data_IF_575999186719
#
_entry.id   IF_575999186719
#
_cell.length_a   1.000
_cell.length_b   1.000
_cell.length_c   1.000
_cell.angle_alpha   90.00
_cell.angle_beta   90.00
_cell.angle_gamma   90.00
#
_symmetry.space_group_name_H-M   'P 1'
#
loop_
_entity.id
_entity.type
_entity.pdbx_description
1 polymer ?
#
# COMPACT_ATOMS: atom_id res chain seq x y z
N UNK A 1 -44.21 7.13 -10.52
CA UNK A 1 -43.67 7.18 -8.89
C UNK A 1 -43.50 8.79 -9.03
N UNK A 2 -44.11 9.23 -7.90
CA UNK A 2 -44.07 10.75 -7.30
C UNK A 2 -42.54 10.87 -6.90
N UNK A 3 -41.42 11.32 -7.63
CA UNK A 3 -40.24 11.66 -6.54
C UNK A 3 -40.17 12.81 -5.95
N UNK A 4 -40.27 12.21 -4.77
CA UNK A 4 -40.43 13.30 -3.08
C UNK A 4 -39.31 14.09 -3.16
N UNK A 5 -38.84 15.46 -3.83
CA UNK A 5 -37.93 16.23 -3.47
C UNK A 5 -37.77 16.25 -1.81
N UNK A 6 -36.45 15.72 -1.69
CA UNK A 6 -35.69 16.16 -0.65
C UNK A 6 -34.39 17.19 -0.45
N UNK A 7 -34.45 18.27 1.03
CA UNK A 7 -33.39 19.62 1.10
C UNK A 7 -32.37 18.99 1.37
N UNK A 8 -31.22 19.77 1.17
CA UNK A 8 -30.17 19.60 1.48
C UNK A 8 -29.38 21.02 2.04
N UNK A 9 -29.77 21.22 3.57
CA UNK A 9 -28.86 22.68 4.14
C UNK A 9 -27.88 22.40 5.25
N UNK A 10 -26.53 23.33 4.01
CA UNK A 10 -25.45 23.02 4.91
C UNK A 10 -25.15 24.84 5.04
N UNK A 11 -24.34 24.75 6.40
CA UNK A 11 -23.63 25.96 6.61
C UNK A 11 -22.28 25.63 6.11
N UNK A 12 -21.78 27.26 5.41
CA UNK A 12 -20.58 27.56 4.52
C UNK A 12 -20.25 28.85 4.76
N UNK A 13 -19.01 28.82 5.26
CA UNK A 13 -17.98 29.93 5.33
C UNK A 13 -18.39 30.85 3.94
N UNK A 14 -18.87 32.26 4.22
CA UNK A 14 -19.44 33.21 3.50
C UNK A 14 -18.88 33.18 1.86
N UNK A 15 -17.25 33.65 2.32
CA UNK A 15 -15.94 33.92 1.36
C UNK A 15 -16.16 32.54 0.61
N UNK A 16 -16.02 31.24 1.11
CA UNK A 16 -16.00 29.97 0.64
C UNK A 16 -17.16 29.54 -0.35
N UNK A 17 -18.29 30.20 0.32
CA UNK A 17 -19.48 29.82 -1.04
C UNK A 17 -19.39 30.98 -1.96
N UNK A 18 -18.72 32.51 -1.89
CA UNK A 18 -18.55 32.91 -3.15
C UNK A 18 -17.70 32.65 -3.90
N UNK A 19 -16.24 32.30 -3.58
CA UNK A 19 -15.79 31.92 -4.53
C UNK A 19 -15.96 30.56 -5.01
N UNK A 20 -16.75 29.70 -4.62
CA UNK A 20 -17.17 28.64 -5.15
C UNK A 20 -18.27 28.85 -6.47
N UNK A 21 -19.57 29.52 -5.76
CA UNK A 21 -20.27 30.26 -7.11
C UNK A 21 -19.69 30.45 -7.86
N UNK A 22 -18.94 32.09 -8.17
CA UNK A 22 -17.71 31.71 -9.13
C UNK A 22 -16.75 30.95 -9.97
N UNK A 23 -16.50 30.23 -9.37
CA UNK A 23 -16.09 29.02 -10.36
C UNK A 23 -17.16 28.35 -10.57
N UNK A 24 -17.87 27.55 -10.25
CA UNK A 24 -19.26 26.62 -10.78
C UNK A 24 -19.63 27.82 -12.28
N UNK A 25 -19.95 28.69 -11.72
CA UNK A 25 -20.33 30.07 -12.65
C UNK A 25 -19.33 29.48 -14.17
N UNK A 26 -18.02 29.74 -13.89
CA UNK A 26 -17.56 29.96 -14.87
C UNK A 26 -16.91 28.30 -15.39
N UNK A 27 -17.39 27.58 -14.50
CA UNK A 27 -17.78 26.42 -15.44
C UNK A 27 -19.16 25.87 -16.63
N UNK A 28 -20.34 27.03 -15.99
CA UNK A 28 -21.70 26.48 -16.64
C UNK A 28 -22.31 26.26 -15.56
N UNK A 29 -21.94 25.74 -14.77
CA UNK A 29 -23.05 25.57 -13.37
C UNK A 29 -23.58 26.64 -12.37
N UNK A 30 -25.00 25.74 -12.17
CA UNK A 30 -25.35 26.41 -10.92
C UNK A 30 -25.05 25.03 -9.62
N UNK A 31 -25.11 26.14 -8.38
CA UNK A 31 -24.66 25.55 -7.31
C UNK A 31 -25.73 24.19 -7.25
N UNK A 32 -26.92 24.23 -7.48
CA UNK A 32 -28.33 23.09 -6.99
C UNK A 32 -27.71 21.54 -8.17
N UNK A 33 -26.73 22.27 -9.51
CA UNK A 33 -26.61 21.40 -10.54
C UNK A 33 -25.11 20.53 -10.11
N UNK A 34 -24.17 21.32 -9.22
CA UNK A 34 -23.06 20.99 -8.44
C UNK A 34 -23.40 20.00 -7.47
N UNK A 35 -24.58 20.19 -6.56
CA UNK A 35 -24.77 19.62 -5.91
C UNK A 35 -25.47 18.30 -5.94
N UNK A 36 -26.44 17.98 -7.01
CA UNK A 36 -27.21 16.78 -7.94
C UNK A 36 -25.71 16.04 -8.40
N UNK A 37 -25.34 16.56 -9.18
CA UNK A 37 -24.24 15.94 -9.63
C UNK A 37 -22.64 14.91 -8.70
N UNK A 38 -22.65 15.58 -7.43
CA UNK A 38 -22.04 15.28 -6.13
C UNK A 38 -22.67 13.93 -5.43
N UNK A 39 -24.13 13.91 -5.78
CA UNK A 39 -25.17 13.15 -4.50
C UNK A 39 -24.96 12.07 -6.08
N UNK A 40 -25.24 12.08 -7.13
CA UNK A 40 -25.55 11.23 -8.22
C UNK A 40 -23.83 10.58 -8.18
N UNK A 41 -22.54 11.05 -8.12
CA UNK A 41 -21.51 10.32 -7.88
C UNK A 41 -21.23 9.85 -6.59
N UNK A 42 -21.67 10.04 -5.86
CA UNK A 42 -21.65 9.55 -4.48
C UNK A 42 -22.25 8.45 -4.56
N UNK A 43 -23.43 8.16 -4.97
CA UNK A 43 -24.62 6.75 -5.42
C UNK A 43 -24.15 5.93 -6.01
N UNK A 44 -23.22 6.79 -7.41
CA UNK A 44 -22.82 5.23 -8.14
C UNK A 44 -21.38 5.10 -7.31
N UNK A 45 -20.85 5.41 -6.77
CA UNK A 45 -20.00 5.14 -5.82
C UNK A 45 -20.06 4.14 -4.57
N UNK A 46 -21.20 3.80 -4.43
CA UNK A 46 -21.93 3.33 -3.37
C UNK A 46 -21.13 2.09 -2.77
N UNK A 47 -20.41 0.80 -3.69
CA UNK A 47 -19.51 -0.13 -3.46
C UNK A 47 -18.34 0.00 -3.35
N UNK A 48 -17.72 1.47 -3.61
CA UNK A 48 -16.92 1.89 -3.87
C UNK A 48 -16.14 3.10 -2.63
N UNK A 49 -16.46 2.81 -0.98
CA UNK A 49 -16.06 4.01 -0.26
C UNK A 49 -14.67 4.81 -0.62
N UNK A 50 -13.96 4.20 -0.66
CA UNK A 50 -12.00 4.62 -1.10
C UNK A 50 -11.84 5.25 -1.93
N UNK A 51 -12.98 5.02 -3.15
CA UNK A 51 -12.61 6.14 -4.24
C UNK A 51 -13.46 7.53 -4.41
N UNK A 52 -14.59 7.54 -3.55
CA UNK A 52 -15.41 8.61 -2.91
C UNK A 52 -14.53 9.60 -1.90
N UNK A 53 -13.36 9.04 -1.35
CA UNK A 53 -12.49 9.41 -0.26
C UNK A 53 -11.68 10.03 -1.35
N UNK A 54 -11.50 9.48 -2.17
CA UNK A 54 -10.10 9.74 -2.24
C UNK A 54 -10.71 11.44 -3.47
N UNK A 55 -11.74 11.85 -4.09
CA UNK A 55 -12.57 12.77 -4.55
C UNK A 55 -12.50 13.73 -3.51
N UNK A 56 -13.26 13.50 -2.61
CA UNK A 56 -13.50 14.37 -1.32
C UNK A 56 -12.40 15.09 -0.82
N UNK A 57 -11.68 14.07 -0.81
CA UNK A 57 -10.48 14.64 0.29
C UNK A 57 -9.27 14.24 -0.44
N UNK A 58 -8.95 14.73 -1.45
CA UNK A 58 -7.31 14.71 -2.59
C UNK A 58 -6.50 15.08 -1.44
N UNK A 59 -6.56 16.30 -0.61
CA UNK A 59 -5.39 16.70 0.47
C UNK A 59 -4.71 15.44 1.03
N UNK A 60 -5.89 14.86 1.63
CA UNK A 60 -5.83 13.40 2.57
C UNK A 60 -5.21 12.35 1.66
N UNK A 61 -5.34 11.90 0.61
CA UNK A 61 -5.24 10.69 -0.57
C UNK A 61 -3.57 11.07 -0.75
N UNK A 62 -3.44 11.99 -1.08
CA UNK A 62 -1.95 12.57 -1.46
C UNK A 62 -1.16 12.43 -0.26
N UNK A 63 -1.22 12.83 1.18
CA UNK A 63 -0.82 13.04 2.34
C UNK A 63 -0.37 11.64 2.61
N UNK A 64 -1.61 10.76 3.01
CA UNK A 64 -1.48 9.03 2.81
C UNK A 64 -0.46 8.62 1.96
N UNK A 65 -0.41 9.25 0.74
CA UNK A 65 0.03 8.37 -0.81
C UNK A 65 1.73 8.74 -0.52
N UNK A 66 2.34 10.20 0.17
CA UNK A 66 3.55 10.48 0.66
C UNK A 66 3.82 9.58 1.97
N UNK A 67 3.13 9.45 2.37
CA UNK A 67 3.81 8.46 3.93
C UNK A 67 4.14 6.97 3.20
N UNK A 68 3.16 6.81 2.24
CA UNK A 68 3.90 5.28 1.60
C UNK A 68 4.91 4.93 1.41
N UNK A 69 5.09 6.31 0.20
CA UNK A 69 6.32 6.27 -0.49
C UNK A 69 7.28 6.29 0.40
N UNK A 70 7.42 7.34 1.94
CA UNK A 70 8.28 7.20 2.30
C UNK A 70 8.76 5.94 3.34
N UNK A 71 7.37 5.41 3.27
CA UNK A 71 7.91 3.83 4.64
C UNK A 71 8.11 3.04 3.54
N UNK A 72 7.80 3.28 2.31
CA UNK A 72 8.37 2.05 1.06
C UNK A 72 10.20 2.52 0.66
N UNK A 73 10.42 3.72 0.89
CA UNK A 73 12.03 4.13 0.41
C UNK A 73 12.61 3.48 1.82
N UNK A 74 11.90 3.95 3.18
CA UNK A 74 12.58 3.83 4.06
C UNK A 74 13.21 1.99 4.27
N UNK A 75 11.90 1.33 3.42
CA UNK A 75 11.91 -0.21 3.07
C UNK A 75 13.49 -0.36 2.78
N UNK A 76 13.58 0.30 1.55
CA UNK A 76 14.30 -0.02 0.50
C UNK A 76 15.52 0.34 0.97
N UNK A 77 16.23 1.17 1.85
CA UNK A 77 17.41 1.85 2.16
C UNK A 77 17.53 0.46 3.40
N UNK A 78 16.61 -0.20 4.10
CA UNK A 78 17.00 -0.97 5.52
C UNK A 78 17.20 -2.16 4.82
N UNK A 79 17.00 -2.84 3.62
CA UNK A 79 17.02 -3.62 2.88
C UNK A 79 18.58 -4.16 2.28
N UNK A 80 19.30 -2.37 1.83
CA UNK A 80 20.61 -2.27 1.15
C UNK A 80 21.65 -2.36 2.39
N UNK A 81 20.91 -1.34 3.33
CA UNK A 81 21.94 -1.55 4.60
C UNK A 81 22.55 -3.65 4.60
N UNK A 82 21.11 -3.97 5.28
CA UNK A 82 21.53 -4.90 5.83
C UNK A 82 21.47 -6.37 4.68
N UNK A 83 21.68 -5.49 3.25
CA UNK A 83 22.80 -6.53 2.55
C UNK A 83 24.33 -6.47 2.75
N UNK A 84 24.61 -4.96 3.07
CA UNK A 84 26.02 -4.70 3.02
C UNK A 84 26.41 -5.22 4.30
N UNK A 85 25.48 -5.27 5.80
CA UNK A 85 26.15 -5.99 6.62
C UNK A 85 26.07 -7.57 6.38
N UNK A 86 25.30 -7.53 5.44
CA UNK A 86 25.28 -9.44 5.63
C UNK A 86 26.62 -9.87 4.97
N UNK A 87 26.81 -9.23 3.72
CA UNK A 87 28.36 -9.39 2.81
C UNK A 87 28.77 -9.23 3.69
N UNK A 88 29.00 -8.01 4.53
CA UNK A 88 30.83 -7.66 5.38
C UNK A 88 30.75 -9.19 6.33
N UNK A 89 30.13 -9.34 7.49
CA UNK A 89 30.00 -10.64 8.19
C UNK A 89 30.69 -11.66 7.04
N UNK A 90 29.98 -12.17 6.46
CA UNK A 90 30.19 -13.06 5.48
C UNK A 90 31.71 -13.26 4.92
N UNK A 91 32.09 -12.13 4.59
CA UNK A 91 34.13 -12.16 4.32
C UNK A 91 34.84 -12.04 5.58
N UNK A 92 34.10 -11.51 6.79
CA UNK A 92 34.57 -11.46 7.97
C UNK A 92 34.67 -13.06 8.32
N UNK A 93 33.40 -13.68 7.77
CA UNK A 93 33.58 -15.08 8.49
C UNK A 93 34.31 -16.25 7.61
N UNK A 94 34.97 -15.50 6.67
CA UNK A 94 35.62 -16.36 5.28
C UNK A 94 34.47 -17.18 4.89
N UNK A 95 33.25 -16.33 4.54
CA UNK A 95 32.22 -17.34 3.82
C UNK A 95 32.87 -16.68 2.00
N UNK A 96 32.80 -17.64 0.88
CA UNK A 96 32.79 -16.90 -0.36
C UNK A 96 31.59 -17.36 -0.72
N UNK A 97 30.74 -15.99 -0.59
CA UNK A 97 29.19 -15.70 -1.23
C UNK A 97 29.20 -16.38 -2.69
N UNK A 98 30.56 -16.09 -3.32
CA UNK A 98 30.58 -16.29 -5.08
C UNK A 98 30.46 -17.80 -5.22
N UNK A 99 30.89 -18.26 -4.30
CA UNK A 99 30.76 -20.25 -4.25
C UNK A 99 29.14 -20.69 -3.42
N UNK A 100 29.02 -20.08 -2.70
CA UNK A 100 27.99 -20.09 -1.71
C UNK A 100 26.91 -20.66 -2.74
N UNK A 101 26.52 -22.00 -3.06
CA UNK A 101 24.83 -22.33 -3.83
C UNK A 101 23.70 -22.12 -3.16
N UNK A 102 22.84 -21.87 -2.85
CA UNK A 102 21.74 -22.14 -2.26
C UNK A 102 21.13 -23.41 -2.65
N UNK A 103 21.24 -24.59 -1.31
CA UNK A 103 20.64 -25.10 -1.43
C UNK A 103 18.98 -25.85 -1.02
N UNK A 104 18.86 -26.35 -1.76
CA UNK A 104 17.07 -26.36 -1.95
C UNK A 104 16.74 -27.09 -0.26
N UNK A 105 15.32 -26.75 0.14
CA UNK A 105 15.04 -26.89 1.62
C UNK A 105 14.90 -28.45 1.56
N UNK A 106 14.73 -29.53 0.16
CA UNK A 106 14.46 -30.55 0.83
C UNK A 106 15.87 -31.43 0.74
N UNK A 107 17.34 -30.40 0.49
CA UNK A 107 18.66 -30.89 0.70
C UNK A 107 18.89 -30.53 1.77
N UNK A 108 18.42 -29.09 2.71
CA UNK A 108 19.05 -28.92 3.92
C UNK A 108 18.35 -29.61 4.79
N UNK A 109 16.92 -30.53 4.72
CA UNK A 109 16.25 -31.11 5.79
C UNK A 109 17.24 -32.31 5.40
N UNK A 110 17.65 -33.57 4.26
CA UNK A 110 18.30 -33.94 4.03
C UNK A 110 19.61 -34.48 4.91
N UNK A 111 20.26 -33.03 4.38
CA UNK A 111 21.95 -32.97 5.03
C UNK A 111 21.49 -32.96 7.19
N UNK A 112 20.44 -32.35 7.70
CA UNK A 112 19.98 -32.47 8.77
C UNK A 112 19.76 -33.64 9.50
N UNK A 113 18.53 -34.50 8.74
CA UNK A 113 18.81 -35.89 9.11
C UNK A 113 20.25 -36.60 8.84
N UNK A 114 20.93 -36.66 8.26
CA UNK A 114 21.87 -37.37 8.01
C UNK A 114 23.01 -36.93 9.13
N UNK A 115 23.44 -35.29 9.37
CA UNK A 115 24.17 -34.90 10.44
C UNK A 115 23.70 -35.91 12.13
N UNK A 116 22.49 -35.94 11.90
CA UNK A 116 21.70 -36.12 13.18
C UNK A 116 21.53 -37.72 13.11
N UNK A 117 21.73 -38.61 12.50
CA UNK A 117 21.58 -40.11 12.29
C UNK A 117 22.30 -40.99 11.53
N UNK A 118 23.17 -39.96 10.80
CA UNK A 118 24.56 -41.05 9.97
C UNK A 118 25.72 -41.68 10.97
N UNK A 119 25.68 -41.32 11.84
CA UNK A 119 26.73 -42.04 13.02
C UNK A 119 25.71 -43.38 13.69
N UNK A 120 24.45 -43.67 13.31
CA UNK A 120 23.73 -44.85 14.06
C UNK A 120 23.73 -45.83 12.94
N UNK A 121 23.57 -45.50 11.83
CA UNK A 121 22.93 -46.35 10.82
C UNK A 121 23.58 -46.73 9.62
N UNK A 122 25.09 -46.76 9.91
CA UNK A 122 26.59 -47.71 9.30
C UNK A 122 26.72 -49.32 9.70
N UNK A 123 25.38 -49.67 10.60
CA UNK A 123 24.89 -51.48 10.90
C UNK A 123 24.19 -51.81 10.12
N UNK A 124 23.32 -51.06 9.15
CA UNK A 124 21.97 -51.81 8.51
C UNK A 124 22.59 -52.37 6.85
N UNK A 125 24.39 -52.65 6.69
CA UNK A 125 24.71 -53.07 5.33
C UNK A 125 25.44 -53.90 5.14
N UNK A 126 25.28 -55.06 6.18
CA UNK A 126 26.14 -56.06 6.20
C UNK A 126 25.45 -57.06 5.66
#
# INVERSE_FOLDING_TARGET
MTTTAAQINVRLDADLKRSGDAALSRAGMTPSQAVRALWQLAASLADRPGALEDILLPSRARAEQREHEKAAKRKLELIDQGSKLFATACRESGIDMVKAQPSGDEELKRNAYADRYDEEMSWLCE
#
